data_IF_717435611249
#
_entry.id   IF_717435611249
#
_cell.length_a   1.000
_cell.length_b   1.000
_cell.length_c   1.000
_cell.angle_alpha   90.00
_cell.angle_beta   90.00
_cell.angle_gamma   90.00
#
_symmetry.space_group_name_H-M   'P 1'
#
loop_
_entity.id
_entity.type
_entity.pdbx_description
1 polymer ?
#
# COMPACT_ATOMS: atom_id res chain seq x y z
N UNK A 1 19.76 1.67 -4.41
CA UNK A 1 18.20 1.04 -4.96
C UNK A 1 18.07 0.17 -3.95
N UNK A 2 16.96 0.48 -3.08
CA UNK A 2 17.24 -0.47 -2.39
C UNK A 2 16.47 -1.54 -2.74
N UNK A 3 17.06 -3.17 -2.32
CA UNK A 3 16.79 -4.24 -2.85
C UNK A 3 14.77 -4.66 -2.84
N UNK A 4 15.04 -4.98 -4.10
CA UNK A 4 13.53 -4.89 -4.29
C UNK A 4 12.80 -6.86 -3.78
N UNK A 5 14.03 -7.24 -2.59
CA UNK A 5 13.76 -8.09 -2.31
C UNK A 5 12.81 -8.35 -1.01
N UNK A 6 11.26 -9.18 -1.37
CA UNK A 6 10.55 -9.26 0.00
C UNK A 6 11.29 -9.76 1.12
N UNK A 7 11.65 -9.11 2.31
CA UNK A 7 12.03 -9.76 3.06
C UNK A 7 10.76 -10.95 3.73
N UNK A 8 11.37 -12.50 4.71
CA UNK A 8 10.09 -13.29 4.79
C UNK A 8 9.68 -14.28 4.01
N UNK A 9 9.76 -13.80 2.88
CA UNK A 9 9.42 -14.57 1.72
C UNK A 9 10.62 -15.43 0.92
N UNK A 10 11.24 -17.12 0.80
CA UNK A 10 12.10 -17.39 0.35
C UNK A 10 11.81 -17.10 -1.31
N UNK A 11 13.65 -16.58 -2.34
CA UNK A 11 13.60 -16.83 -3.23
C UNK A 11 13.24 -18.16 -3.77
N UNK A 12 13.12 -18.43 -4.26
CA UNK A 12 12.65 -19.73 -5.01
C UNK A 12 12.44 -20.17 -6.14
N UNK A 13 12.41 -21.37 -7.06
CA UNK A 13 11.97 -21.02 -8.31
C UNK A 13 10.18 -21.37 -8.56
N UNK A 14 9.69 -20.93 -9.83
CA UNK A 14 8.20 -20.74 -9.80
C UNK A 14 7.70 -22.32 -9.24
N UNK A 15 7.93 -23.52 -9.53
CA UNK A 15 7.79 -24.60 -9.20
C UNK A 15 7.57 -25.13 -7.96
N UNK A 16 8.98 -24.60 -6.94
CA UNK A 16 9.30 -25.21 -5.70
C UNK A 16 8.15 -24.20 -5.14
N UNK A 17 7.34 -23.45 -5.61
CA UNK A 17 6.46 -22.45 -4.59
C UNK A 17 5.52 -23.53 -4.94
N UNK A 18 4.69 -24.13 -5.63
CA UNK A 18 4.02 -25.34 -5.49
C UNK A 18 3.93 -26.32 -3.89
N UNK A 19 5.19 -26.39 -3.28
CA UNK A 19 5.40 -27.52 -2.64
C UNK A 19 5.30 -26.67 -1.13
N UNK A 20 6.14 -25.58 -1.05
CA UNK A 20 5.88 -25.01 -0.07
C UNK A 20 4.58 -24.32 0.94
N UNK A 21 4.30 -24.41 2.08
CA UNK A 21 2.87 -24.23 2.50
C UNK A 21 2.64 -22.93 2.28
N UNK A 22 1.63 -22.63 2.58
CA UNK A 22 1.07 -21.11 2.29
C UNK A 22 1.85 -19.85 3.08
N UNK A 23 2.01 -20.17 4.72
CA UNK A 23 2.59 -19.42 5.30
C UNK A 23 4.15 -18.88 4.91
N UNK A 24 5.18 -19.83 4.41
CA UNK A 24 6.17 -19.54 3.99
C UNK A 24 5.88 -18.58 2.76
N UNK A 25 4.98 -18.64 1.67
CA UNK A 25 4.79 -17.30 0.73
C UNK A 25 4.34 -16.10 1.47
N UNK A 26 3.67 -16.26 2.20
CA UNK A 26 2.47 -14.79 2.66
C UNK A 26 2.94 -14.48 3.62
N UNK A 27 2.67 -12.99 3.83
CA UNK A 27 3.07 -12.43 5.17
C UNK A 27 2.01 -11.97 5.59
N UNK A 28 1.49 -11.87 6.63
CA UNK A 28 0.35 -11.74 7.40
C UNK A 28 -0.22 -10.04 7.46
N UNK A 29 -0.11 -9.36 6.31
CA UNK A 29 -0.63 -7.53 6.42
C UNK A 29 -0.96 -7.69 4.81
N UNK A 30 -1.74 -6.31 4.74
CA UNK A 30 -1.91 -5.30 3.40
C UNK A 30 -0.92 -5.56 2.33
N UNK A 31 -1.33 -6.55 1.14
CA UNK A 31 -0.30 -6.59 -0.02
C UNK A 31 0.71 -7.60 0.74
N UNK A 32 0.94 -8.23 1.78
CA UNK A 32 1.83 -9.14 2.30
C UNK A 32 2.21 -9.78 0.83
N UNK A 33 3.74 -10.55 1.00
CA UNK A 33 4.23 -10.91 -0.10
C UNK A 33 4.40 -10.48 -1.84
N UNK A 34 3.40 -9.38 -2.10
CA UNK A 34 3.63 -8.23 -3.06
C UNK A 34 4.15 -6.49 -2.78
N UNK A 35 4.59 -5.94 -2.33
CA UNK A 35 4.98 -5.20 -1.51
C UNK A 35 5.30 -5.12 0.02
N UNK A 36 6.38 -4.10 -0.20
CA UNK A 36 7.20 -3.71 0.67
C UNK A 36 6.88 -2.85 1.81
N UNK A 37 7.45 -3.15 2.96
CA UNK A 37 6.48 -2.67 3.98
C UNK A 37 6.07 -0.83 3.96
N UNK A 38 7.41 0.02 4.00
CA UNK A 38 7.37 1.19 3.46
C UNK A 38 6.60 1.32 2.26
N UNK A 39 6.25 0.61 1.03
CA UNK A 39 5.93 1.09 0.05
C UNK A 39 3.97 0.96 0.84
N UNK A 40 4.16 -0.46 1.38
CA UNK A 40 2.41 -0.18 1.74
C UNK A 40 2.12 0.94 2.90
N UNK A 41 2.99 1.26 3.65
CA UNK A 41 2.77 2.52 4.29
C UNK A 41 2.42 3.64 3.65
N UNK A 42 3.37 4.25 2.65
CA UNK A 42 3.44 5.28 1.62
C UNK A 42 2.55 5.30 0.84
N UNK A 43 1.54 4.19 0.40
CA UNK A 43 0.02 4.11 -0.54
C UNK A 43 -0.46 4.60 0.81
N UNK A 44 -0.46 3.73 2.04
CA UNK A 44 -1.66 3.89 2.82
C UNK A 44 -1.85 5.71 3.42
N UNK A 45 -0.51 6.49 3.77
CA UNK A 45 -0.93 7.62 4.11
C UNK A 45 -1.17 8.59 2.79
N UNK A 46 -0.21 8.21 1.52
CA UNK A 46 -0.89 9.21 -0.06
C UNK A 46 -2.00 9.43 0.11
N UNK A 47 -2.74 8.13 0.47
CA UNK A 47 -4.48 7.43 0.07
C UNK A 47 -5.47 8.77 0.55
N UNK A 48 -4.66 8.25 2.27
CA UNK A 48 -5.35 9.25 3.32
C UNK A 48 -5.29 10.76 2.69
N UNK A 49 -4.25 11.25 2.73
CA UNK A 49 -4.58 12.45 2.46
C UNK A 49 -4.64 13.20 1.44
N UNK A 50 -4.84 12.38 0.77
CA UNK A 50 -5.56 12.93 -1.19
C UNK A 50 -6.53 13.20 -0.91
N UNK A 51 -7.33 12.27 0.00
CA UNK A 51 -8.79 12.23 0.11
C UNK A 51 -9.04 13.42 1.25
N UNK A 52 -8.33 13.64 2.55
CA UNK A 52 -8.14 14.61 2.97
C UNK A 52 -8.72 15.93 2.17
N UNK A 53 -7.69 16.01 1.39
CA UNK A 53 -7.53 17.68 0.43
C UNK A 53 -8.31 17.49 -0.52
N UNK A 54 -9.26 16.71 -1.05
CA UNK A 54 -10.13 16.44 -1.70
C UNK A 54 -11.77 17.24 -0.73
N UNK A 55 -11.27 16.79 0.50
CA UNK A 55 -12.96 17.27 1.15
C UNK A 55 -12.50 18.66 1.53
N UNK A 56 -11.37 19.18 1.89
CA UNK A 56 -11.20 20.70 2.38
C UNK A 56 -11.25 21.23 0.62
N UNK A 57 -10.93 20.85 0.02
CA UNK A 57 -11.02 21.85 -1.33
C UNK A 57 -12.50 21.72 -2.09
N UNK A 58 -13.65 20.76 -1.49
CA UNK A 58 -14.83 20.96 -1.39
C UNK A 58 -15.40 21.71 -0.14
N UNK A 59 -15.49 21.47 0.93
CA UNK A 59 -15.87 22.95 2.04
C UNK A 59 -15.36 24.41 1.30
N UNK A 60 -14.06 24.63 0.58
CA UNK A 60 -13.74 25.79 0.65
C UNK A 60 -14.00 26.21 -0.62
N UNK A 61 -14.63 25.64 -1.29
CA UNK A 61 -15.45 26.46 -2.63
C UNK A 61 -16.93 26.36 -2.00
N UNK A 62 -17.34 25.57 -1.26
CA UNK A 62 -18.90 25.52 -1.00
C UNK A 62 -19.07 27.08 -0.03
N UNK A 63 -18.01 27.14 0.96
CA UNK A 63 -18.01 28.27 1.62
C UNK A 63 -17.60 29.88 0.84
N UNK A 64 -16.67 29.57 -0.31
CA UNK A 64 -16.71 30.69 -0.75
C UNK A 64 -18.13 30.83 -2.07
N UNK A 65 -18.92 30.16 -2.33
CA UNK A 65 -20.34 30.33 -3.50
C UNK A 65 -21.56 31.10 -2.07
N UNK A 66 -21.52 30.50 -0.92
CA UNK A 66 -21.86 31.16 -0.09
C UNK A 66 -21.97 32.59 0.41
N UNK A 67 -20.43 32.89 0.06
CA UNK A 67 -20.22 34.49 0.41
C UNK A 67 -20.13 35.29 -0.54
N UNK A 68 -20.61 34.63 -1.61
CA UNK A 68 -21.34 35.85 -3.19
C UNK A 68 -22.36 35.63 -2.86
#
# INVERSE_FOLDING_TARGET
>A
MPSNRLTYVPALRPHEYATISRPKKTVQRAYGGSRCANCVKDRVVRAFLIEEQKIVKKVLKESQQKKR
#
